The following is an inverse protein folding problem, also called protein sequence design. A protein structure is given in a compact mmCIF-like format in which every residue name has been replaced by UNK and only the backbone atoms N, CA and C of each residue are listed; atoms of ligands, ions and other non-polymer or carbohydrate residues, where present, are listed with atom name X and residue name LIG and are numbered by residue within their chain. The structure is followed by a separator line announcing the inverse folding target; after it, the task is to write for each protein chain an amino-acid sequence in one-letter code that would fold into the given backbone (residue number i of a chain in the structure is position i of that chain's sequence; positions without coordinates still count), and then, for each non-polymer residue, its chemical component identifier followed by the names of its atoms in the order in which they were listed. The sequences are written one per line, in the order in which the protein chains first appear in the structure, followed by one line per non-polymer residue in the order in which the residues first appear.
data_IF_571353912329
#
_entry.id   IF_571353912329
#
_cell.length_a   1.000
_cell.length_b   1.000
_cell.length_c   1.000
_cell.angle_alpha   90.00
_cell.angle_beta   90.00
_cell.angle_gamma   90.00
#
_symmetry.space_group_name_H-M   'P 1'
#
loop_
_entity.id
_entity.type
_entity.pdbx_description
1 polymer ?
#
# COMPACT_ATOMS: atom_id res chain seq x y z
N UNK A 1 1.77 3.86 -6.68
CA UNK A 1 1.17 3.76 -7.99
C UNK A 1 1.32 4.21 -9.25
N UNK A 2 1.60 5.70 -8.91
CA UNK A 2 1.81 6.65 -10.39
C UNK A 2 3.58 5.88 -11.09
N UNK A 3 4.26 5.55 -10.31
CA UNK A 3 5.55 4.73 -10.40
C UNK A 3 4.76 3.41 -11.46
N UNK A 4 3.95 2.69 -10.73
CA UNK A 4 3.57 1.26 -11.40
C UNK A 4 3.45 1.57 -12.68
N UNK A 5 2.18 2.36 -12.73
CA UNK A 5 1.56 2.91 -13.54
C UNK A 5 1.96 3.70 -14.84
N UNK A 6 3.62 4.08 -14.67
CA UNK A 6 4.45 4.66 -15.25
C UNK A 6 4.01 6.07 -15.81
N UNK A 7 3.22 6.78 -14.76
CA UNK A 7 3.24 8.15 -14.46
C UNK A 7 4.07 8.71 -14.10
N UNK A 8 4.54 8.58 -13.01
CA UNK A 8 5.73 8.99 -12.81
C UNK A 8 7.17 8.08 -13.35
N UNK A 9 8.13 8.83 -13.24
CA UNK A 9 9.27 7.98 -13.62
C UNK A 9 10.32 8.01 -11.78
N UNK A 10 11.40 7.18 -12.25
CA UNK A 10 12.37 7.10 -10.72
C UNK A 10 12.58 8.11 -10.36
N UNK A 11 12.73 9.22 -10.90
CA UNK A 11 12.55 11.13 -10.02
C UNK A 11 11.68 11.64 -9.68
N UNK A 12 9.87 10.36 -10.05
CA UNK A 12 9.03 11.53 -9.53
C UNK A 12 8.51 12.36 -10.83
N UNK A 13 9.01 12.57 -11.37
CA UNK A 13 8.63 13.48 -12.84
C UNK A 13 7.48 13.00 -13.52
N UNK A 14 6.79 13.41 -13.82
CA UNK A 14 5.50 13.00 -15.08
C UNK A 14 5.73 13.02 -16.18
N UNK A 15 5.71 11.40 -16.61
CA UNK A 15 5.87 11.08 -18.25
C UNK A 15 4.94 11.16 -18.89
N UNK A 16 5.20 11.80 -20.09
CA UNK A 16 4.39 12.53 -21.29
C UNK A 16 3.61 11.73 -22.50
N UNK A 17 4.33 10.02 -22.25
CA UNK A 17 4.16 8.66 -23.06
C UNK A 17 3.94 7.75 -22.45
N UNK A 18 2.27 8.07 -22.14
CA UNK A 18 2.41 6.33 -21.21
C UNK A 18 2.29 4.84 -21.81
N UNK A 19 2.31 4.87 -23.08
CA UNK A 19 2.07 4.10 -23.97
C UNK A 19 3.44 3.17 -24.23
N UNK A 20 4.43 4.12 -23.73
CA UNK A 20 5.94 3.42 -24.24
C UNK A 20 6.05 1.70 -23.06
N UNK A 21 5.65 0.71 -23.83
CA UNK A 21 5.71 -0.51 -23.09
C UNK A 21 7.49 -1.06 -22.67
N UNK A 22 7.92 -0.10 -23.48
CA UNK A 22 9.58 -1.14 -22.85
C UNK A 22 9.85 -0.13 -22.01
N UNK A 23 10.01 1.08 -22.43
CA UNK A 23 10.40 1.92 -20.37
C UNK A 23 9.32 1.49 -19.34
N UNK A 24 8.19 1.45 -19.73
CA UNK A 24 6.97 0.87 -18.52
C UNK A 24 8.22 -0.52 -17.98
N UNK A 25 8.47 -1.29 -18.41
CA UNK A 25 9.12 -2.37 -18.17
C UNK A 25 9.98 -2.82 -17.54
N UNK A 26 10.93 -1.42 -18.17
CA UNK A 26 12.10 -0.91 -17.61
C UNK A 26 12.06 -0.53 -16.33
N UNK A 27 11.12 0.58 -15.76
CA UNK A 27 10.69 1.07 -14.52
C UNK A 27 9.96 0.07 -13.89
N UNK A 28 8.89 -0.95 -14.20
CA UNK A 28 9.04 -1.90 -13.43
C UNK A 28 9.85 -2.79 -12.71
N UNK A 29 11.03 -3.04 -12.93
CA UNK A 29 11.98 -3.70 -12.41
C UNK A 29 12.60 -2.81 -11.43
N UNK A 30 12.23 -1.87 -11.38
CA UNK A 30 13.66 -0.68 -10.18
C UNK A 30 12.02 -0.93 -9.03
N UNK A 31 11.13 -1.36 -9.22
CA UNK A 31 9.99 -1.05 -8.46
C UNK A 31 10.07 -2.62 -7.44
N UNK A 32 11.30 -3.47 -7.72
CA UNK A 32 11.58 -4.50 -6.94
C UNK A 32 12.49 -4.59 -5.21
N UNK A 33 12.06 -5.02 -4.72
CA UNK A 33 13.30 -4.84 -3.94
C UNK A 33 14.46 -6.24 -3.88
N UNK A 34 15.52 -5.71 -4.53
CA UNK A 34 16.54 -5.90 -4.95
C UNK A 34 17.33 -7.09 -4.44
N UNK A 35 17.04 -7.14 -3.17
CA UNK A 35 17.19 -8.33 -1.75
C UNK A 35 16.91 -9.30 -1.67
N UNK A 36 15.35 -9.19 -2.42
CA UNK A 36 14.45 -10.41 -2.30
C UNK A 36 14.46 -11.20 -3.71
N UNK A 37 14.80 -9.94 -4.81
CA UNK A 37 14.32 -10.47 -5.94
C UNK A 37 15.31 -10.21 -6.95
N UNK A 38 16.20 -9.99 -6.80
CA UNK A 38 17.54 -10.41 -7.45
C UNK A 38 18.39 -11.30 -7.63
N UNK A 39 18.86 -12.54 -8.23
CA UNK A 39 19.98 -13.41 -8.36
C UNK A 39 21.13 -13.04 -8.62
N UNK A 40 22.10 -13.99 -8.54
CA UNK A 40 23.51 -13.62 -8.38
C UNK A 40 23.79 -13.06 -9.81
N UNK A 41 23.51 -13.75 -10.98
CA UNK A 41 23.81 -13.01 -12.08
C UNK A 41 23.13 -11.40 -12.26
N UNK A 42 22.77 -11.12 -11.56
CA UNK A 42 21.99 -9.47 -11.25
C UNK A 42 20.76 -9.22 -11.86
N UNK A 43 19.82 -10.64 -12.59
CA UNK A 43 18.47 -10.50 -13.27
C UNK A 43 17.72 -10.53 -11.94
N UNK A 44 16.43 -10.00 -11.91
CA UNK A 44 15.43 -10.70 -11.29
C UNK A 44 15.09 -11.99 -11.05
N UNK A 45 14.36 -12.52 -10.14
CA UNK A 45 13.44 -14.09 -10.52
C UNK A 45 12.68 -14.09 -11.57
N UNK A 46 12.44 -15.63 -11.99
CA UNK A 46 11.44 -15.77 -12.80
C UNK A 46 10.63 -15.44 -12.62
N UNK A 47 9.91 -15.25 -11.59
CA UNK A 47 8.60 -14.88 -10.68
C UNK A 47 8.48 -13.80 -11.03
N UNK A 48 9.54 -12.77 -10.88
CA UNK A 48 9.25 -11.10 -10.86
C UNK A 48 8.91 -10.51 -12.43
N UNK A 49 9.68 -11.53 -13.21
CA UNK A 49 10.22 -11.02 -14.71
C UNK A 49 8.92 -11.78 -15.53
N UNK A 50 8.04 -13.01 -15.15
CA UNK A 50 7.06 -13.51 -14.93
C UNK A 50 5.65 -12.28 -14.63
N UNK A 51 5.80 -11.84 -13.71
CA UNK A 51 4.81 -11.02 -12.89
C UNK A 51 5.15 -9.36 -14.31
N UNK A 52 6.19 -8.89 -14.36
CA UNK A 52 6.84 -7.60 -15.39
C UNK A 52 5.50 -7.67 -16.45
N UNK A 53 5.91 -8.92 -16.87
CA UNK A 53 6.08 -9.31 -18.64
C UNK A 53 3.98 -9.42 -19.06
N UNK A 54 3.54 -10.20 -17.80
CA UNK A 54 1.72 -10.21 -17.43
C UNK A 54 1.69 -9.37 -17.75
N UNK A 55 1.76 -7.86 -16.69
CA UNK A 55 1.18 -6.17 -16.53
C UNK A 55 1.28 -6.02 -17.73
N UNK A 56 2.75 -5.75 -18.25
CA UNK A 56 2.91 -5.30 -19.68
C UNK A 56 1.92 -5.80 -20.64
N UNK A 57 1.93 -7.33 -20.67
CA UNK A 57 1.35 -7.37 -22.39
C UNK A 57 -0.54 -7.38 -21.78
N UNK A 58 -1.09 -7.48 -20.43
CA UNK A 58 -2.45 -6.85 -20.36
C UNK A 58 -2.64 -6.11 -19.77
N UNK A 59 -1.56 -4.94 -19.93
CA UNK A 59 -1.82 -3.38 -19.31
C UNK A 59 -2.56 -3.25 -17.88
N UNK A 60 -1.84 -3.98 -17.60
CA UNK A 60 -2.46 -4.03 -15.78
C UNK A 60 -2.12 -2.52 -14.84
N UNK A 61 -3.08 -2.12 -14.41
CA UNK A 61 -2.86 -0.78 -14.07
C UNK A 61 -3.39 -0.55 -12.47
N UNK A 62 -2.88 0.01 -11.62
CA UNK A 62 -3.58 0.13 -10.09
C UNK A 62 -3.91 1.32 -9.62
N UNK A 63 -5.30 1.64 -9.95
CA UNK A 63 -5.92 2.63 -9.25
C UNK A 63 -6.10 2.60 -7.95
N UNK A 64 -6.36 4.35 -7.12
CA UNK A 64 -6.69 3.98 -5.69
C UNK A 64 -7.89 4.13 -5.53
N UNK A 65 -9.07 3.92 -6.40
CA UNK A 65 -10.50 3.63 -6.23
C UNK A 65 -10.40 1.74 -6.67
N UNK A 66 -9.41 1.14 -7.21
CA UNK A 66 -9.72 -0.24 -6.96
C UNK A 66 -9.65 -0.61 -5.15
N UNK A 67 -10.89 -1.52 -4.94
CA UNK A 67 -11.14 -1.82 -4.45
C UNK A 67 -10.07 -3.16 -3.58
N UNK A 68 -9.34 -3.76 -4.36
CA UNK A 68 -8.56 -5.24 -4.16
C UNK A 68 -7.39 -4.77 -3.15
N UNK A 69 -7.22 -3.51 -3.07
CA UNK A 69 -6.22 -3.26 -2.36
C UNK A 69 -6.25 -2.46 -0.86
N UNK A 70 -5.26 -3.22 0.16
CA UNK A 70 -5.34 -2.99 1.35
C UNK A 70 -3.53 -2.60 1.74
N UNK A 71 -4.56 -0.96 2.65
CA UNK A 71 -3.35 -0.09 3.52
C UNK A 71 -2.88 -0.82 4.79
N UNK A 72 -1.99 -1.37 5.79
CA UNK A 72 -2.13 -1.13 6.90
C UNK A 72 -1.31 -0.02 7.97
N UNK A 73 -1.57 0.41 8.41
CA UNK A 73 -1.70 1.72 9.27
C UNK A 73 -1.41 1.03 10.86
N UNK A 74 -0.24 1.47 11.30
CA UNK A 74 -0.03 1.13 12.58
C UNK A 74 -0.05 1.94 13.34
N UNK A 75 -0.26 2.04 15.00
CA UNK A 75 -0.82 3.69 15.30
C UNK A 75 -1.04 3.19 17.06
N UNK A 76 -1.39 4.30 17.68
CA UNK A 76 -1.21 4.11 18.97
C UNK A 76 -2.58 5.20 19.81
N UNK A 77 -3.27 4.40 20.05
CA UNK A 77 -4.32 4.80 21.06
C UNK A 77 -4.36 4.50 22.73
N UNK A 78 -5.14 5.78 23.19
CA UNK A 78 -5.94 5.58 24.69
C UNK A 78 -7.33 4.99 24.15
N UNK A 79 -7.25 3.35 25.11
CA UNK A 79 -8.59 2.83 25.09
C UNK A 79 -8.79 2.68 26.31
N UNK A 80 -10.16 3.23 27.01
CA UNK A 80 -10.40 2.76 28.29
C UNK A 80 -9.46 3.75 29.60
N UNK A 81 -8.47 5.25 28.95
CA UNK A 81 -7.25 5.77 29.83
C UNK A 81 -6.14 4.72 29.66
N UNK A 82 -6.09 3.75 28.65
CA UNK A 82 -5.05 3.01 29.03
C UNK A 82 -4.03 3.02 27.27
N UNK A 83 -2.76 2.59 27.27
CA UNK A 83 -2.53 3.00 26.07
C UNK A 83 -2.39 1.87 25.42
N UNK A 84 -2.68 1.08 23.85
CA UNK A 84 -2.70 0.40 23.36
C UNK A 84 -1.83 1.00 22.26
N UNK A 85 -1.18 -0.14 21.72
CA UNK A 85 -0.80 -0.45 19.69
C UNK A 85 -1.61 -1.01 18.91
N UNK A 86 -2.66 -0.74 17.89
CA UNK A 86 -3.48 -0.58 17.36
C UNK A 86 -2.95 -0.57 15.47
N UNK A 87 -3.23 -1.87 14.79
CA UNK A 87 -2.77 -2.08 13.60
C UNK A 87 -4.11 -2.75 12.79
N UNK A 88 -4.69 -1.05 11.99
CA UNK A 88 -5.78 -0.77 11.13
C UNK A 88 -5.20 -1.44 9.64
N UNK A 89 -5.96 -1.91 9.25
CA UNK A 89 -5.93 -2.16 7.56
C UNK A 89 -7.59 -1.70 7.01
N UNK A 90 -7.22 -1.05 6.22
CA UNK A 90 -8.04 -0.04 5.43
C UNK A 90 -8.35 -0.53 3.87
N UNK A 91 -9.12 -0.57 3.38
CA UNK A 91 -9.79 -0.69 2.36
C UNK A 91 -10.55 -0.14 1.73
N UNK A 92 -10.38 0.69 0.04
CA UNK A 92 -11.57 1.65 -0.56
C UNK A 92 -12.67 1.40 -0.45
N UNK A 93 -13.55 1.72 -0.56
CA UNK A 93 -15.35 1.44 -0.73
C UNK A 93 -15.85 2.59 -1.17
N UNK A 94 -16.52 2.44 -2.77
CA UNK A 94 -17.11 3.14 -3.11
C UNK A 94 -18.67 3.49 -2.47
N UNK A 95 -18.65 4.49 -2.03
CA UNK A 95 -19.97 5.06 -0.73
C UNK A 95 -21.29 5.55 -1.85
N UNK A 96 -20.83 6.18 -2.96
CA UNK A 96 -22.08 6.49 -3.93
C UNK A 96 -21.56 6.76 -5.28
N UNK A 97 -21.76 7.43 -6.01
CA UNK A 97 -21.33 7.30 -7.80
C UNK A 97 -20.15 8.33 -7.65
N UNK A 98 -18.74 7.61 -8.02
CA UNK A 98 -17.58 8.50 -8.15
C UNK A 98 -17.27 9.30 -6.70
N UNK A 99 -17.91 8.60 -5.50
CA UNK A 99 -17.27 8.85 -4.21
C UNK A 99 -16.61 7.42 -3.77
N UNK A 100 -15.49 7.69 -2.89
CA UNK A 100 -14.65 6.31 -2.35
C UNK A 100 -14.10 6.98 -1.03
N UNK A 101 -14.43 6.41 0.15
CA UNK A 101 -13.81 6.27 1.31
C UNK A 101 -13.00 5.54 1.54
N UNK A 102 -12.35 5.35 2.78
CA UNK A 102 -11.06 4.31 3.15
C UNK A 102 -11.98 3.93 4.51
N UNK A 103 -12.05 2.60 4.29
CA UNK A 103 -13.11 1.93 5.31
C UNK A 103 -12.03 1.00 6.31
N UNK A 104 -11.79 0.86 7.27
CA UNK A 104 -11.48 -0.27 8.35
C UNK A 104 -12.38 -1.67 8.24
N UNK A 105 -11.70 -2.60 7.43
CA UNK A 105 -11.89 -3.85 7.25
C UNK A 105 -11.27 -4.87 8.22
N UNK A 106 -10.22 -4.96 8.83
CA UNK A 106 -9.14 -5.42 9.84
C UNK A 106 -9.04 -4.56 10.93
N UNK A 107 -8.89 -5.16 12.10
CA UNK A 107 -8.09 -4.63 13.09
C UNK A 107 -7.28 -5.60 14.16
N UNK A 108 -6.14 -5.15 14.53
CA UNK A 108 -5.47 -6.28 15.34
C UNK A 108 -4.76 -5.29 16.25
N UNK A 109 -4.54 -5.90 17.91
CA UNK A 109 -4.18 -5.44 18.77
C UNK A 109 -3.87 -6.54 19.79
N UNK A 110 -2.58 -6.31 20.09
CA UNK A 110 -2.13 -7.55 21.22
C UNK A 110 -2.07 -7.03 22.59
N UNK A 111 -2.92 -5.56 22.64
CA UNK A 111 -3.14 -4.78 23.62
C UNK A 111 -4.24 -4.64 23.72
N UNK A 112 -5.45 -5.57 23.55
CA UNK A 112 -7.13 -5.18 23.97
C UNK A 112 -7.86 -6.21 23.70
N UNK A 113 -8.40 -7.17 24.44
CA UNK A 113 -9.37 -8.41 24.58
C UNK A 113 -10.92 -8.16 23.49
N UNK A 114 -10.96 -7.20 23.84
CA UNK A 114 -11.79 -6.93 22.94
C UNK A 114 -11.90 -5.28 21.69
N UNK A 115 -12.26 -5.29 20.75
CA UNK A 115 -12.12 -4.21 19.48
C UNK A 115 -13.71 -4.17 19.30
N UNK A 116 -13.79 -2.59 20.16
CA UNK A 116 -15.03 -1.63 19.73
C UNK A 116 -15.35 -2.21 17.89
N UNK A 117 -16.68 -2.80 17.97
CA UNK A 117 -17.39 -2.94 16.31
C UNK A 117 -17.42 -1.50 16.25
N UNK A 118 -18.13 -0.18 17.03
CA UNK A 118 -18.17 1.17 16.15
C UNK A 118 -16.83 1.01 15.48
N UNK A 119 -15.74 0.95 15.54
CA UNK A 119 -14.14 1.04 14.90
C UNK A 119 -14.81 1.01 13.62
N UNK A 120 -15.24 -0.14 13.09
CA UNK A 120 -15.37 -0.46 11.83
C UNK A 120 -16.63 0.22 10.81
N UNK A 121 -17.11 1.13 11.61
CA UNK A 121 -17.82 2.30 10.77
C UNK A 121 -17.41 3.54 10.91
N UNK A 122 -16.35 3.89 11.35
CA UNK A 122 -14.77 5.00 11.26
C UNK A 122 -14.59 4.82 9.60
N UNK A 123 -14.73 6.33 8.82
CA UNK A 123 -14.10 6.46 7.38
C UNK A 123 -13.28 7.40 7.52
N UNK A 124 -11.95 7.43 6.22
CA UNK A 124 -11.34 8.43 6.09
C UNK A 124 -12.01 8.98 4.77
N UNK A 125 -11.20 9.96 4.08
CA UNK A 125 -11.29 10.74 3.17
C UNK A 125 -10.21 10.18 2.14
N UNK A 126 -10.24 10.00 0.51
CA UNK A 126 -10.09 9.20 -0.14
C UNK A 126 -8.25 9.66 -0.25
N UNK A 127 -8.21 10.77 -0.04
CA UNK A 127 -6.88 11.56 -0.11
C UNK A 127 -5.68 10.97 1.10
N UNK A 128 -5.89 10.10 2.09
CA UNK A 128 -5.70 9.53 3.18
C UNK A 128 -4.02 8.68 2.70
N UNK A 129 -4.21 8.19 1.92
CA UNK A 129 -2.99 6.95 1.33
C UNK A 129 -1.87 8.24 1.01
N UNK A 130 -2.40 9.60 0.48
CA UNK A 130 -1.29 10.65 0.22
C UNK A 130 -0.63 11.24 1.73
N UNK A 131 -1.52 11.38 2.46
CA UNK A 131 -1.24 11.88 3.61
C UNK A 131 -0.46 11.28 4.90
N UNK A 132 -0.01 9.78 4.75
CA UNK A 132 -0.14 8.89 5.81
C UNK A 132 -0.94 8.52 6.43
N UNK A 133 -2.74 9.23 6.40
CA UNK A 133 -3.77 8.80 6.99
C UNK A 133 -3.14 9.00 8.34
N UNK A 134 -3.38 10.58 8.30
CA UNK A 134 -2.95 11.43 9.22
C UNK A 134 -4.53 11.90 9.82
N UNK A 135 -5.44 12.19 9.72
CA UNK A 135 -6.84 12.09 9.16
C UNK A 135 -7.55 10.64 10.80
N UNK A 136 -6.62 9.71 10.60
CA UNK A 136 -6.88 9.05 11.93
C UNK A 136 -6.94 9.68 13.15
N UNK A 137 -5.71 10.52 13.39
CA UNK A 137 -5.78 11.56 14.62
C UNK A 137 -6.71 12.32 15.38
N UNK A 138 -7.92 12.59 13.98
CA UNK A 138 -9.15 13.17 14.31
C UNK A 138 -10.28 12.25 14.79
N UNK A 139 -10.39 10.82 14.17
CA UNK A 139 -11.29 10.24 14.69
C UNK A 139 -11.17 9.61 16.19
N UNK A 140 -12.65 9.97 16.49
CA UNK A 140 -12.33 9.27 18.11
C UNK A 140 -13.92 8.83 18.31
N UNK A 141 -13.85 7.55 18.98
CA UNK A 141 -15.03 7.05 19.72
C UNK A 141 -15.41 7.28 20.93
N UNK A 142 -16.09 6.76 21.91
CA UNK A 142 -16.37 7.46 23.34
C UNK A 142 -15.24 6.78 24.14
N UNK A 143 -14.81 5.42 23.72
CA UNK A 143 -13.55 4.85 25.05
C UNK A 143 -12.38 4.68 24.08
N UNK A 144 -11.95 5.53 22.71
CA UNK A 144 -11.37 5.20 21.92
C UNK A 144 -10.66 6.32 21.26
N UNK A 145 -9.22 6.95 21.44
CA UNK A 145 -9.02 7.97 20.82
C UNK A 145 -7.73 7.70 20.16
N UNK A 146 -7.29 7.79 19.15
CA UNK A 146 -6.12 7.58 18.47
C UNK A 146 -5.13 8.80 18.51
N UNK A 147 -3.60 8.75 19.02
CA UNK A 147 -2.82 9.75 19.60
C UNK A 147 -1.17 9.57 18.83
N UNK A 148 -1.21 8.66 17.92
CA UNK A 148 -0.08 8.66 17.40
C UNK A 148 -0.27 7.78 16.25
N UNK A 149 0.57 8.13 14.88
CA UNK A 149 0.92 6.89 13.72
C UNK A 149 2.16 6.61 13.89
N UNK A 150 2.18 5.34 14.18
CA UNK A 150 3.53 4.64 14.32
C UNK A 150 4.41 4.54 12.59
N UNK A 151 3.56 3.97 11.97
CA UNK A 151 4.10 3.16 10.61
C UNK A 151 2.97 3.39 9.67
N UNK A 152 3.32 3.63 8.23
CA UNK A 152 2.05 3.49 7.09
C UNK A 152 3.21 2.68 5.92
N UNK A 153 3.51 1.51 6.43
CA UNK A 153 4.95 0.85 5.27
C UNK A 153 4.32 0.00 4.57
N UNK A 154 3.18 -0.40 4.75
CA UNK A 154 2.91 -1.91 3.82
C UNK A 154 1.52 -1.73 3.22
N UNK A 155 0.99 -1.36 1.81
CA UNK A 155 0.15 -1.92 0.75
C UNK A 155 -0.12 -3.11 0.28
N UNK A 156 -0.89 -3.91 0.41
CA UNK A 156 -1.36 -5.46 -0.05
C UNK A 156 -2.26 -5.20 -1.33
N UNK A 157 -1.51 -5.56 -2.60
CA UNK A 157 -2.50 -5.20 -3.52
C UNK A 157 -2.62 -7.03 -4.71
N UNK A 158 -3.86 -7.12 -4.97
CA UNK A 158 -4.27 -8.28 -6.22
C UNK A 158 -4.28 -7.31 -7.46
N UNK A 159 -4.05 -8.22 -8.34
CA UNK A 159 -4.20 -7.68 -10.01
C UNK A 159 -4.47 -9.65 -10.37
N UNK A 160 -4.91 -9.83 -12.05
CA UNK A 160 -5.16 -10.66 -11.80
C UNK A 160 -4.44 -11.58 -11.78
N UNK A 161 -4.14 -13.03 -11.49
CA UNK A 161 -2.95 -13.80 -11.29
C UNK A 161 -1.91 -13.71 -10.49
N UNK A 162 -1.88 -12.36 -9.44
CA UNK A 162 -1.09 -12.13 -8.57
C UNK A 162 -1.57 -11.83 -7.37
N UNK A 163 -1.40 -11.89 -6.24
CA UNK A 163 -0.68 -11.00 -5.03
C UNK A 163 0.64 -10.35 -5.14
N UNK A 164 0.14 -9.12 -4.20
CA UNK A 164 1.79 -8.68 -3.77
C UNK A 164 1.31 -7.53 -2.71
N UNK A 165 2.53 -7.47 -2.34
CA UNK A 165 3.15 -6.17 -1.20
C UNK A 165 4.05 -5.60 -1.49
N UNK A 166 3.81 -4.09 -2.23
CA UNK A 166 4.43 -2.77 -1.64
C UNK A 166 4.72 -2.31 0.01
N UNK A 167 5.60 -2.23 0.06
CA UNK A 167 6.68 -2.11 1.00
C UNK A 167 7.29 -0.34 0.87
N UNK A 168 7.80 0.16 2.05
CA UNK A 168 8.01 1.32 2.07
C UNK A 168 9.92 0.83 2.65
N UNK A 169 10.76 0.61 1.81
CA UNK A 169 12.32 0.40 2.31
C UNK A 169 13.54 1.82 2.47
N UNK A 170 13.75 2.13 3.41
CA UNK A 170 14.53 2.43 3.61
C UNK A 170 16.24 2.40 4.35
N UNK A 171 17.04 2.48 2.90
CA UNK A 171 18.55 1.96 2.97
C UNK A 171 19.23 3.01 2.54
N UNK A 172 20.11 3.21 3.49
CA UNK A 172 21.41 4.06 3.73
C UNK A 172 22.30 3.67 2.46
N UNK A 173 22.61 5.00 1.60
CA UNK A 173 23.56 4.94 0.14
C UNK A 173 23.23 3.68 -0.42
N UNK A 174 21.02 3.35 -0.78
CA UNK A 174 21.10 2.49 -1.92
C UNK A 174 20.21 3.37 -2.57
N UNK A 175 20.31 3.01 -3.82
CA UNK A 175 19.49 3.75 -4.86
C UNK A 175 17.66 2.42 -5.11
N UNK A 176 17.97 1.83 -4.26
CA UNK A 176 17.11 0.36 -4.45
C UNK A 176 16.59 0.82 -3.24
N UNK A 177 15.59 2.05 -2.96
CA UNK A 177 14.94 2.65 -1.34
C UNK A 177 13.28 3.28 -1.92
N UNK A 178 12.68 3.26 -1.13
CA UNK A 178 11.49 3.72 -1.33
C UNK A 178 10.25 2.83 -1.36
N UNK A 179 9.02 2.84 -2.04
CA UNK A 179 8.56 1.77 -2.35
C UNK A 179 8.84 1.20 -3.07
N UNK A 180 9.05 -0.53 -2.43
CA UNK A 180 9.36 -1.84 -3.63
C UNK A 180 8.66 -2.36 -3.21
N UNK A 181 8.41 -3.10 -4.18
CA UNK A 181 7.61 -4.83 -4.07
C UNK A 181 8.82 -5.65 -3.19
N UNK A 182 8.59 -6.31 -2.32
CA UNK A 182 8.82 -7.19 -1.48
C UNK A 182 8.09 -8.44 -1.33
N UNK A 183 7.32 -8.79 -1.81
CA UNK A 183 6.31 -9.91 -1.47
C UNK A 183 5.70 -10.18 -2.90
N UNK A 184 5.79 -11.39 -3.47
CA UNK A 184 4.82 -11.44 -5.07
C UNK A 184 4.96 -12.92 -5.00
N UNK A 185 2.97 -13.12 -4.90
CA UNK A 185 2.75 -14.67 -5.30
C UNK A 185 1.54 -14.68 -6.18
N UNK A 186 1.53 -15.97 -6.86
CA UNK A 186 0.87 -16.46 -8.12
C UNK A 186 -0.41 -16.61 -6.99
N UNK A 187 -1.51 -16.41 -7.67
CA UNK A 187 -3.14 -16.60 -7.08
C UNK A 187 -3.19 -17.84 -8.20
#
# INVERSE_FOLDING_TARGET
MARFNYEEDWEGKKVKQHADTILRSKYLHTLFDYSRFRQRNGNLTPLAELFIRDVIRYGYMIHYTDTSWISQVKCRAMVDGKKAKITLYFHTQQVAPYEYKWKISRVESPSLAIIPESIFRLCLSPIEHEIGFTGILSLSLENLKFTEIDDVRYHFFNIPGYAFTIERIERKNSYNTGWLITNLNPL
#
